data_IF_602161775017
#
_entry.id   IF_602161775017
#
_cell.length_a   1.000
_cell.length_b   1.000
_cell.length_c   1.000
_cell.angle_alpha   90.00
_cell.angle_beta   90.00
_cell.angle_gamma   90.00
#
_symmetry.space_group_name_H-M   'P 1'
#
loop_
_entity.id
_entity.type
_entity.pdbx_description
1 polymer ?
#
# COMPACT_ATOMS: atom_id res chain seq x y z
N UNK A 1 0.82 -25.84 -1.64
CA UNK A 1 0.26 -25.21 -1.01
C UNK A 1 0.34 -23.58 -1.82
N UNK A 2 -0.87 -22.94 -1.70
CA UNK A 2 -0.59 -21.53 -2.35
C UNK A 2 -0.07 -20.65 -1.37
N UNK A 3 1.02 -20.54 -1.84
CA UNK A 3 1.97 -19.09 -0.20
C UNK A 3 2.13 -17.86 -0.94
N UNK A 4 1.39 -16.86 -0.29
CA UNK A 4 1.48 -15.68 -0.62
C UNK A 4 2.86 -14.55 0.06
N UNK A 5 3.55 -14.30 -0.46
CA UNK A 5 4.99 -13.46 -0.29
C UNK A 5 4.54 -12.01 -0.34
N UNK A 6 4.82 -11.22 0.32
CA UNK A 6 5.05 -9.68 0.38
C UNK A 6 6.51 -9.29 0.25
N UNK A 7 6.64 -8.50 -0.78
CA UNK A 7 7.78 -7.81 -1.28
C UNK A 7 8.36 -6.76 -0.46
N UNK A 8 9.19 -6.73 0.28
CA UNK A 8 9.45 -6.12 1.55
C UNK A 8 10.82 -5.36 0.72
N UNK A 9 11.64 -5.60 -0.18
CA UNK A 9 13.08 -4.95 -0.70
C UNK A 9 12.71 -3.86 -1.41
N UNK A 10 13.20 -2.90 -1.60
CA UNK A 10 13.22 -2.09 -2.08
C UNK A 10 14.07 -1.88 -3.82
N UNK A 11 15.03 -2.97 -3.79
CA UNK A 11 14.92 -3.37 -5.39
C UNK A 11 14.17 -4.26 -6.15
N UNK A 12 13.44 -4.99 -5.44
CA UNK A 12 12.49 -5.56 -6.26
C UNK A 12 11.05 -4.95 -6.73
N UNK A 13 10.31 -3.81 -5.27
CA UNK A 13 9.26 -3.09 -5.82
C UNK A 13 10.05 -2.22 -6.56
N UNK A 14 10.88 -1.35 -7.16
CA UNK A 14 11.87 -0.78 -8.07
C UNK A 14 11.36 -1.53 -9.68
N UNK A 15 11.09 -2.83 -9.70
CA UNK A 15 10.78 -3.83 -10.48
C UNK A 15 8.71 -3.60 -11.12
N UNK A 16 8.84 -3.11 -9.97
CA UNK A 16 7.05 -3.47 -10.24
C UNK A 16 6.25 -4.61 -9.13
N UNK A 17 7.21 -5.04 -8.39
CA UNK A 17 6.76 -6.42 -7.54
C UNK A 17 6.16 -5.77 -6.43
N UNK A 18 5.39 -5.50 -6.00
CA UNK A 18 4.68 -6.10 -4.73
C UNK A 18 4.13 -7.13 -3.87
N UNK A 19 3.68 -8.33 -4.63
CA UNK A 19 3.50 -9.27 -3.92
C UNK A 19 4.22 -10.40 -4.90
N UNK A 20 4.53 -11.71 -4.20
CA UNK A 20 4.67 -12.51 -5.29
C UNK A 20 3.79 -13.90 -4.17
N UNK A 21 3.39 -14.77 -5.09
CA UNK A 21 2.37 -15.82 -5.36
C UNK A 21 3.21 -17.29 -5.53
N UNK A 22 3.47 -17.99 -5.09
CA UNK A 22 3.89 -19.11 -4.94
C UNK A 22 3.15 -20.35 -4.67
N UNK A 23 2.95 -20.65 -6.39
CA UNK A 23 1.86 -21.77 -6.94
C UNK A 23 2.26 -23.49 -6.46
N UNK A 24 1.54 -24.47 -6.49
CA UNK A 24 2.01 -25.24 -6.11
C UNK A 24 3.21 -26.52 -6.97
N UNK A 25 3.44 -26.07 -7.33
CA UNK A 25 4.53 -26.46 -8.72
C UNK A 25 5.99 -26.12 -8.63
N UNK A 26 6.04 -25.36 -7.59
CA UNK A 26 7.13 -23.95 -7.11
C UNK A 26 7.55 -22.97 -8.71
N UNK A 27 6.54 -22.74 -8.78
CA UNK A 27 6.83 -21.34 -9.30
C UNK A 27 6.09 -20.32 -9.04
N UNK A 28 7.00 -19.03 -9.35
CA UNK A 28 6.80 -18.00 -8.86
C UNK A 28 5.58 -17.37 -9.89
N UNK A 29 4.84 -16.20 -9.00
CA UNK A 29 4.26 -15.00 -9.91
C UNK A 29 3.90 -13.85 -9.45
N UNK A 30 4.94 -13.09 -9.77
CA UNK A 30 4.64 -11.41 -9.64
C UNK A 30 4.00 -10.34 -9.85
N UNK A 31 3.83 -10.21 -9.14
CA UNK A 31 1.83 -8.93 -8.85
C UNK A 31 2.42 -7.59 -8.56
N UNK A 32 2.29 -6.82 -9.55
CA UNK A 32 2.30 -5.34 -9.23
C UNK A 32 0.53 -5.02 -8.95
N UNK A 33 0.34 -4.17 -7.76
CA UNK A 33 -1.19 -3.86 -7.13
C UNK A 33 -1.08 -2.34 -7.82
N UNK A 34 -2.28 -1.96 -7.94
CA UNK A 34 -2.70 -0.45 -8.27
C UNK A 34 -3.87 -0.69 -7.65
N UNK A 35 -4.68 0.25 -7.03
CA UNK A 35 -6.05 0.32 -6.54
C UNK A 35 -6.69 1.85 -6.98
N UNK A 36 -7.90 1.68 -7.06
CA UNK A 36 -8.60 3.06 -7.55
C UNK A 36 -9.63 2.88 -6.23
N UNK A 37 -9.72 4.44 -5.45
CA UNK A 37 -10.67 4.81 -4.52
C UNK A 37 -12.18 5.13 -5.09
N UNK A 38 -12.27 5.38 -6.11
CA UNK A 38 -13.48 5.61 -6.74
C UNK A 38 -13.85 4.69 -7.96
N UNK A 39 -14.90 5.09 -8.79
CA UNK A 39 -15.89 4.47 -9.56
C UNK A 39 -14.72 4.37 -10.78
N UNK A 40 -14.40 4.05 -11.84
CA UNK A 40 -14.41 4.74 -13.00
C UNK A 40 -14.44 3.31 -13.95
N UNK A 41 -14.52 3.50 -15.29
CA UNK A 41 -15.26 2.68 -16.65
C UNK A 41 -13.87 2.45 -17.11
N UNK A 42 -12.64 2.65 -16.61
CA UNK A 42 -10.88 2.64 -17.45
C UNK A 42 -9.90 1.50 -16.34
N UNK A 43 -9.50 1.54 -17.44
CA UNK A 43 -7.97 1.32 -16.56
C UNK A 43 -7.03 2.49 -17.00
N UNK A 44 -6.05 3.04 -15.75
CA UNK A 44 -5.37 4.27 -15.80
C UNK A 44 -3.98 3.42 -15.76
N UNK A 45 -3.53 4.05 -17.37
CA UNK A 45 -2.44 3.23 -17.10
C UNK A 45 -1.05 4.42 -17.08
N UNK A 46 0.05 4.15 -16.56
CA UNK A 46 0.64 5.66 -16.31
C UNK A 46 2.00 5.47 -17.21
N UNK A 47 1.78 6.15 -17.95
CA UNK A 47 2.68 6.36 -19.23
C UNK A 47 4.16 6.92 -18.09
N UNK A 48 4.09 8.10 -17.71
CA UNK A 48 5.39 8.44 -16.83
C UNK A 48 5.21 8.74 -15.08
N UNK A 49 6.26 8.37 -14.25
CA UNK A 49 6.22 8.28 -13.45
C UNK A 49 6.58 9.22 -12.68
N UNK A 50 7.39 10.03 -13.41
CA UNK A 50 8.06 11.48 -13.28
C UNK A 50 7.58 12.07 -14.74
N UNK A 51 6.79 13.44 -14.58
CA UNK A 51 6.36 13.90 -16.35
C UNK A 51 7.20 14.69 -16.66
N UNK A 52 7.88 15.93 -15.69
CA UNK A 52 8.75 16.52 -16.42
C UNK A 52 10.00 15.99 -16.28
N UNK A 53 10.37 15.05 -16.23
CA UNK A 53 12.13 14.03 -16.46
C UNK A 53 11.56 13.23 -17.24
N UNK A 54 10.65 12.93 -17.33
CA UNK A 54 10.16 11.96 -18.53
C UNK A 54 11.12 10.66 -18.25
N UNK A 55 10.29 10.00 -16.87
CA UNK A 55 11.17 8.78 -16.07
C UNK A 55 9.52 7.75 -16.52
N UNK A 56 9.85 6.86 -17.15
CA UNK A 56 8.87 5.45 -17.90
C UNK A 56 8.09 5.06 -16.57
N UNK A 57 6.67 5.42 -17.20
CA UNK A 57 5.98 4.70 -15.88
C UNK A 57 5.45 3.54 -16.02
N UNK A 58 4.67 2.81 -14.64
CA UNK A 58 4.86 1.21 -15.06
C UNK A 58 4.15 0.70 -16.44
N UNK A 59 3.14 1.66 -17.05
CA UNK A 59 3.17 1.01 -18.33
C UNK A 59 3.60 0.85 -19.66
N UNK A 60 4.92 1.62 -19.15
CA UNK A 60 5.79 1.01 -20.54
C UNK A 60 7.63 1.09 -19.99
N UNK A 61 7.44 0.81 -18.84
CA UNK A 61 9.13 0.63 -18.63
C UNK A 61 9.05 -0.77 -18.80
N UNK A 62 10.49 -1.26 -19.73
CA UNK A 62 10.90 -2.57 -20.10
C UNK A 62 11.27 -3.24 -19.02
N UNK A 63 12.05 -2.04 -18.13
CA UNK A 63 12.60 -2.83 -16.75
C UNK A 63 11.98 -3.95 -15.95
N UNK A 64 10.59 -3.52 -15.76
CA UNK A 64 9.57 -4.32 -15.00
C UNK A 64 9.15 -5.39 -15.50
N UNK A 65 9.73 -6.51 -14.48
CA UNK A 65 9.37 -8.19 -14.48
C UNK A 65 8.18 -8.72 -13.70
N UNK A 66 7.33 -7.73 -14.03
CA UNK A 66 5.78 -8.13 -12.89
C UNK A 66 5.41 -9.21 -14.39
N UNK A 67 4.47 -10.00 -13.76
CA UNK A 67 4.07 -10.80 -14.65
C UNK A 67 2.27 -10.70 -14.93
N UNK A 68 1.94 -10.21 -13.86
CA UNK A 68 0.48 -10.07 -13.79
C UNK A 68 0.05 -8.65 -12.91
N UNK A 69 -0.83 -7.65 -13.12
CA UNK A 69 -1.07 -6.84 -12.31
C UNK A 69 -2.65 -6.84 -11.68
N UNK A 70 -2.83 -6.45 -10.63
CA UNK A 70 -3.68 -6.72 -9.97
C UNK A 70 -4.40 -5.20 -9.62
N UNK A 71 -5.97 -5.00 -10.49
CA UNK A 71 -6.21 -3.63 -10.77
C UNK A 71 -7.04 -3.93 -9.98
N UNK A 72 -7.66 -3.02 -8.55
CA UNK A 72 -8.95 -3.31 -7.78
C UNK A 72 -9.73 -1.89 -7.81
N UNK A 73 -11.00 -1.88 -8.21
CA UNK A 73 -11.86 -0.50 -7.18
C UNK A 73 -12.79 -1.10 -5.88
N UNK A 74 -11.58 -0.28 -5.36
CA UNK A 74 -12.29 -0.45 -4.14
C UNK A 74 -13.76 0.13 -3.70
N UNK A 75 -14.73 0.77 -4.30
CA UNK A 75 -15.98 0.94 -3.69
C UNK A 75 -17.03 -0.23 -4.31
N UNK A 76 -16.17 -0.96 -5.61
CA UNK A 76 -16.81 -2.18 -6.36
C UNK A 76 -16.83 -3.43 -5.97
N UNK A 77 -15.56 -3.58 -5.06
CA UNK A 77 -15.14 -4.79 -4.81
C UNK A 77 -14.55 -5.69 -5.95
N UNK A 78 -14.49 -5.15 -7.53
CA UNK A 78 -13.81 -5.36 -8.41
C UNK A 78 -12.43 -5.79 -8.48
N UNK A 79 -12.08 -6.41 -8.60
CA UNK A 79 -10.49 -7.09 -8.89
C UNK A 79 -10.55 -7.50 -10.26
N UNK A 80 -9.54 -6.89 -11.03
CA UNK A 80 -8.61 -7.23 -12.70
C UNK A 80 -7.53 -7.80 -12.15
N UNK A 81 -7.30 -9.06 -12.60
CA UNK A 81 -5.99 -9.47 -12.77
C UNK A 81 -5.61 -9.94 -14.23
N UNK A 82 -4.67 -8.39 -14.59
CA UNK A 82 -4.02 -8.88 -16.30
C UNK A 82 -2.67 -9.30 -16.37
N UNK A 83 -2.64 -9.84 -17.49
CA UNK A 83 -1.42 -10.49 -17.71
C UNK A 83 -0.35 -9.41 -18.05
N UNK A 84 0.36 -8.85 -17.65
CA UNK A 84 0.75 -7.58 -17.82
C UNK A 84 2.11 -7.18 -18.81
N UNK A 85 2.46 -8.49 -19.36
CA UNK A 85 3.61 -8.51 -20.41
C UNK A 85 2.48 -8.21 -21.35
N UNK A 86 1.18 -8.62 -21.59
CA UNK A 86 0.51 -8.28 -22.89
C UNK A 86 0.11 -6.93 -22.84
N UNK A 87 -0.26 -6.74 -21.64
CA UNK A 87 -0.94 -5.19 -21.61
C UNK A 87 0.07 -4.30 -21.81
N UNK A 88 1.24 -4.41 -20.85
CA UNK A 88 2.48 -3.26 -22.11
C UNK A 88 2.99 -3.37 -22.79
N UNK A 89 2.58 -4.74 -23.65
CA UNK A 89 3.13 -4.60 -25.41
C UNK A 89 1.91 -3.91 -25.97
N UNK A 90 0.26 -4.32 -25.71
CA UNK A 90 -0.84 -3.44 -26.11
C UNK A 90 -0.79 -2.47 -25.68
N UNK A 91 -0.33 -1.80 -25.00
CA UNK A 91 -0.21 0.03 -24.68
C UNK A 91 0.79 0.07 -25.49
N UNK A 92 2.19 -0.31 -25.95
CA UNK A 92 2.70 0.27 -26.81
C UNK A 92 2.88 -0.25 -28.41
N UNK A 93 2.14 -0.68 -28.68
CA UNK A 93 1.51 -0.99 -29.61
C UNK A 93 0.74 -0.10 -30.16
N UNK A 94 -0.20 0.50 -29.56
CA UNK A 94 -1.27 1.30 -29.87
C UNK A 94 -0.77 3.01 -29.09
N UNK A 95 0.40 3.32 -28.87
CA UNK A 95 0.69 4.25 -28.13
C UNK A 95 0.70 5.41 -28.99
N UNK A 96 0.59 5.43 -30.15
CA UNK A 96 0.67 6.71 -30.97
C UNK A 96 -0.89 7.06 -31.11
N UNK A 97 -1.93 5.70 -31.64
CA UNK A 97 -3.66 5.63 -31.15
C UNK A 97 -4.19 6.36 -29.69
N UNK A 98 -3.60 6.25 -28.77
CA UNK A 98 -3.51 6.53 -27.54
C UNK A 98 -3.35 7.84 -27.38
N UNK A 99 -2.21 8.53 -27.83
CA UNK A 99 -1.39 9.64 -27.55
C UNK A 99 -2.22 10.59 -28.32
N UNK A 100 -3.22 10.32 -29.48
CA UNK A 100 -4.07 10.81 -30.33
C UNK A 100 -5.14 11.00 -29.62
N UNK A 101 -5.79 10.17 -29.00
CA UNK A 101 -7.66 9.90 -28.76
C UNK A 101 -7.57 10.29 -27.47
N UNK A 102 -6.89 10.15 -26.59
CA UNK A 102 -6.85 10.27 -25.07
C UNK A 102 -5.66 11.39 -24.85
N UNK A 103 -5.98 12.28 -23.53
CA UNK A 103 -5.56 13.07 -22.72
C UNK A 103 -4.91 12.47 -21.38
N UNK A 104 -3.79 13.27 -21.45
CA UNK A 104 -3.36 12.64 -19.84
C UNK A 104 -4.30 13.13 -19.02
N UNK A 105 -4.47 11.90 -17.61
CA UNK A 105 -4.86 12.47 -16.45
C UNK A 105 -3.47 12.57 -15.53
N UNK A 106 -3.37 13.67 -14.91
CA UNK A 106 -1.74 14.13 -13.95
C UNK A 106 -1.99 14.04 -12.46
N UNK A 107 -1.19 13.02 -11.63
CA UNK A 107 -1.44 12.79 -10.76
C UNK A 107 -0.41 13.71 -9.38
N UNK A 108 -0.22 14.07 -8.80
CA UNK A 108 0.63 14.88 -8.10
C UNK A 108 1.15 14.06 -6.85
N UNK A 109 2.52 14.03 -6.57
CA UNK A 109 3.13 13.50 -5.48
C UNK A 109 3.39 14.80 -4.87
N UNK A 110 3.66 14.95 -3.67
CA UNK A 110 4.04 15.67 -2.53
C UNK A 110 5.33 15.00 -1.61
N UNK A 111 5.71 15.63 -1.26
CA UNK A 111 6.89 15.59 0.37
C UNK A 111 6.60 17.03 1.18
N UNK A 112 6.56 16.67 2.01
CA UNK A 112 6.14 17.61 3.31
C UNK A 112 5.68 19.00 2.88
N UNK A 113 4.23 18.75 1.74
CA UNK A 113 3.99 20.21 0.84
C UNK A 113 4.37 20.45 0.00
N UNK A 114 5.52 20.03 -0.45
CA UNK A 114 6.48 20.24 -1.83
C UNK A 114 6.27 19.08 -2.98
N UNK A 115 5.79 20.26 -3.56
CA UNK A 115 5.15 19.16 -5.15
C UNK A 115 6.84 18.75 -5.63
N UNK A 116 6.72 17.14 -5.51
CA UNK A 116 7.92 16.57 -5.82
C UNK A 116 8.60 15.95 -7.24
N UNK A 117 7.15 15.74 -8.01
CA UNK A 117 7.02 14.99 -9.27
C UNK A 117 5.63 14.86 -9.98
N UNK A 118 5.26 14.69 -10.94
CA UNK A 118 3.91 15.00 -11.46
C UNK A 118 3.83 13.64 -12.43
N UNK A 119 3.17 12.82 -12.26
CA UNK A 119 2.96 11.56 -12.89
C UNK A 119 1.59 11.47 -13.95
N UNK A 120 2.00 11.09 -14.97
CA UNK A 120 0.98 11.57 -16.16
C UNK A 120 0.62 9.69 -16.65
N UNK A 121 -1.03 9.90 -17.31
CA UNK A 121 -1.74 8.72 -17.43
C UNK A 121 -2.40 8.76 -17.97
N UNK A 122 -2.88 7.52 -19.00
CA UNK A 122 -3.91 7.03 -20.01
C UNK A 122 -5.05 6.65 -19.49
N UNK A 123 -6.10 7.25 -19.18
CA UNK A 123 -7.61 6.34 -18.72
C UNK A 123 -8.00 5.99 -19.61
N UNK A 124 -7.96 4.95 -19.92
CA UNK A 124 -8.18 3.82 -21.43
C UNK A 124 -9.56 3.30 -20.93
N UNK A 125 -10.68 3.38 -21.61
CA UNK A 125 -11.79 2.67 -21.51
C UNK A 125 -11.67 1.38 -21.50
N UNK A 126 -12.25 0.51 -20.85
CA UNK A 126 -12.60 -0.78 -20.89
C UNK A 126 -12.80 -1.31 -22.24
N UNK A 127 -13.76 -0.42 -23.32
CA UNK A 127 -14.36 -0.73 -24.82
C UNK A 127 -13.14 -0.32 -25.02
N UNK A 128 -11.37 -0.01 -25.18
CA UNK A 128 -10.91 0.05 -26.15
C UNK A 128 -9.83 -0.74 -26.52
N UNK A 129 -9.83 -1.81 -25.15
CA UNK A 129 -9.52 -3.47 -25.46
C UNK A 129 -10.49 -4.38 -26.46
N UNK A 130 -9.57 -5.14 -27.09
CA UNK A 130 -10.86 -6.02 -28.18
C UNK A 130 -11.05 -7.09 -27.18
N UNK A 131 -12.71 -7.27 -27.37
CA UNK A 131 -12.62 -8.29 -26.59
C UNK A 131 -12.30 -9.95 -26.44
N UNK A 132 -11.37 -10.25 -27.45
CA UNK A 132 -10.78 -11.56 -27.23
C UNK A 132 -9.42 -11.63 -26.83
N UNK A 133 -8.79 -10.38 -26.87
CA UNK A 133 -7.63 -9.84 -26.17
C UNK A 133 -7.72 -9.97 -24.38
N UNK A 134 -9.20 -9.17 -24.22
CA UNK A 134 -9.44 -9.13 -23.06
C UNK A 134 -9.98 -10.40 -21.90
N UNK A 135 -10.45 -11.47 -23.26
CA UNK A 135 -10.78 -12.77 -22.41
C UNK A 135 -9.68 -13.57 -22.35
N UNK A 136 -8.36 -13.12 -23.28
CA UNK A 136 -7.23 -14.22 -23.12
C UNK A 136 -6.18 -13.67 -22.05
N UNK A 137 -6.16 -12.31 -21.45
CA UNK A 137 -5.20 -11.83 -21.20
C UNK A 137 -6.05 -11.09 -19.46
N UNK A 138 -7.32 -11.15 -19.04
CA UNK A 138 -7.84 -10.17 -17.56
C UNK A 138 -8.69 -11.39 -17.52
N UNK A 139 -8.78 -11.49 -15.87
CA UNK A 139 -9.86 -12.30 -15.45
C UNK A 139 -10.72 -11.24 -14.24
N UNK A 140 -11.53 -11.21 -14.33
CA UNK A 140 -12.35 -10.36 -13.43
C UNK A 140 -12.93 -11.55 -12.30
N UNK A 141 -12.54 -10.77 -11.21
CA UNK A 141 -13.31 -11.13 -9.61
C UNK A 141 -14.22 -10.24 -9.43
N UNK A 142 -15.11 -10.37 -8.39
CA UNK A 142 -15.73 -9.70 -7.39
C UNK A 142 -15.94 -10.25 -6.33
N UNK A 143 -15.86 -9.62 -4.97
CA UNK A 143 -16.01 -9.96 -4.09
C UNK A 143 -17.60 -10.07 -3.43
N UNK A 144 -17.97 -10.98 -3.54
CA UNK A 144 -19.38 -11.24 -2.33
C UNK A 144 -19.06 -11.43 -0.70
N UNK A 145 -19.59 -10.62 -0.81
CA UNK A 145 -19.41 -10.52 0.77
C UNK A 145 -19.29 -11.93 1.75
N UNK A 146 -19.00 -12.37 3.25
CA UNK A 146 -18.18 -11.66 3.88
C UNK A 146 -16.76 -12.80 4.18
N UNK A 147 -15.21 -12.42 4.34
CA UNK A 147 -14.51 -13.11 4.75
C UNK A 147 -14.53 -12.85 5.99
N UNK A 148 -15.42 -14.19 6.77
CA UNK A 148 -15.34 -14.39 8.21
C UNK A 148 -13.51 -14.36 8.34
N UNK A 149 -13.38 -13.19 9.26
CA UNK A 149 -12.14 -12.69 9.19
C UNK A 149 -11.84 -14.13 10.54
N UNK A 150 -10.34 -14.76 11.05
CA UNK A 150 -10.89 -15.61 12.19
C UNK A 150 -10.67 -14.53 12.96
N UNK A 151 -11.30 -15.44 13.99
CA UNK A 151 -11.20 -14.46 15.06
C UNK A 151 -9.99 -14.03 15.71
N UNK A 152 -9.64 -13.41 16.12
CA UNK A 152 -8.50 -12.98 16.27
C UNK A 152 -8.11 -13.88 17.80
N UNK A 153 -7.72 -14.61 17.96
CA UNK A 153 -7.46 -16.05 19.32
C UNK A 153 -6.84 -14.97 20.06
N UNK A 154 -7.66 -14.71 21.28
CA UNK A 154 -7.24 -14.48 22.54
C UNK A 154 -5.97 -14.99 22.95
N UNK A 155 -5.33 -14.85 22.34
CA UNK A 155 -3.93 -15.58 22.89
C UNK A 155 -3.67 -14.88 24.82
N UNK A 156 -4.26 -15.20 25.57
CA UNK A 156 -3.97 -15.06 26.80
C UNK A 156 -2.80 -15.46 27.01
N UNK A 157 -1.74 -14.73 27.11
CA UNK A 157 -0.30 -15.12 27.54
C UNK A 157 -0.18 -14.42 29.07
N UNK A 158 -0.59 -15.49 29.73
CA UNK A 158 -0.67 -15.27 31.31
C UNK A 158 1.11 -14.68 31.57
N UNK A 159 1.55 -13.35 32.03
CA UNK A 159 2.65 -12.76 31.68
C UNK A 159 3.17 -12.64 32.63
N UNK A 160 4.11 -13.75 33.63
CA UNK A 160 4.71 -13.24 34.86
C UNK A 160 5.29 -11.65 34.90
N UNK A 161 4.39 -11.85 36.52
CA UNK A 161 5.18 -9.97 36.96
C UNK A 161 6.33 -9.81 37.16
N UNK A 162 6.84 -9.58 36.73
CA UNK A 162 8.33 -9.09 37.78
C UNK A 162 7.91 -7.41 37.83
N UNK A 163 8.29 -7.14 39.17
CA UNK A 163 8.89 -5.67 39.65
C UNK A 163 9.81 -4.91 39.56
N UNK A 164 10.05 -4.51 38.07
CA UNK A 164 10.90 -3.83 37.68
C UNK A 164 10.70 -2.54 38.19
N UNK A 165 11.46 -1.85 39.08
CA UNK A 165 11.66 -0.19 39.11
C UNK A 165 12.48 0.55 38.17
N UNK A 166 12.10 1.78 38.00
CA UNK A 166 12.41 2.39 36.66
C UNK A 166 12.51 4.27 37.59
N UNK A 167 13.80 4.97 37.00
CA UNK A 167 13.83 6.14 37.83
C UNK A 167 13.64 7.06 36.76
N UNK A 168 13.21 8.49 37.22
CA UNK A 168 13.05 9.65 36.41
C UNK A 168 13.19 11.06 37.29
N UNK A 169 13.41 12.08 36.37
CA UNK A 169 13.03 13.30 37.35
C UNK A 169 11.66 13.24 38.26
N UNK A 170 10.89 12.97 38.77
CA UNK A 170 9.85 12.44 39.24
C UNK A 170 9.73 11.90 40.43
N UNK A 171 10.61 10.75 40.67
CA UNK A 171 11.15 9.68 41.07
C UNK A 171 11.10 8.35 40.97
N UNK A 172 11.20 7.57 41.83
CA UNK A 172 11.25 6.09 41.41
C UNK A 172 9.59 5.48 40.79
N UNK A 173 9.48 4.23 39.87
CA UNK A 173 7.87 4.17 39.35
C UNK A 173 8.33 2.68 39.10
N UNK A 174 7.02 2.23 39.08
CA UNK A 174 6.89 0.87 38.43
C UNK A 174 6.86 0.90 37.11
N UNK A 175 8.18 0.05 36.18
CA UNK A 175 7.91 0.68 34.77
C UNK A 175 7.02 0.44 34.19
N UNK A 176 6.04 -0.89 34.46
CA UNK A 176 4.67 -1.24 33.52
C UNK A 176 3.65 0.07 34.02
N UNK A 177 3.75 0.87 34.86
CA UNK A 177 2.67 1.79 34.73
C UNK A 177 3.20 2.81 34.28
N UNK A 178 4.53 2.96 34.27
CA UNK A 178 5.37 4.36 34.21
C UNK A 178 5.02 4.94 35.19
N UNK A 179 5.63 7.03 35.22
CA UNK A 179 5.84 7.61 36.10
C UNK A 179 4.40 8.05 36.34
N UNK A 180 3.21 8.27 36.75
CA UNK A 180 2.08 9.07 36.14
C UNK A 180 2.50 10.62 36.13
N UNK A 181 3.14 11.17 36.80
CA UNK A 181 3.40 12.79 36.41
C UNK A 181 4.30 12.68 35.10
N UNK A 182 5.44 12.20 34.27
CA UNK A 182 5.72 11.82 33.01
C UNK A 182 4.78 11.85 32.00
N UNK A 183 3.52 10.65 32.68
CA UNK A 183 2.49 10.59 31.28
C UNK A 183 1.86 11.49 31.35
N UNK A 184 1.54 12.06 32.04
CA UNK A 184 0.37 13.94 32.30
C UNK A 184 1.05 14.52 31.67
N UNK A 185 2.68 14.91 31.65
CA UNK A 185 3.38 15.91 30.90
C UNK A 185 3.14 15.58 29.27
N UNK A 186 3.29 14.31 29.21
CA UNK A 186 3.11 14.22 27.96
C UNK A 186 1.68 14.16 27.15
N UNK A 187 1.20 13.91 27.69
CA UNK A 187 -0.63 14.00 26.95
C UNK A 187 -1.15 15.26 27.33
N UNK A 188 -0.34 16.39 27.83
CA UNK A 188 -0.67 17.96 27.70
C UNK A 188 0.10 18.45 26.58
N UNK A 189 1.14 17.53 25.86
CA UNK A 189 2.25 18.24 24.94
C UNK A 189 1.55 17.45 23.74
N UNK A 190 0.84 16.31 23.94
CA UNK A 190 0.24 15.47 22.68
C UNK A 190 -1.12 15.77 21.74
N UNK A 191 -0.51 16.76 20.85
CA UNK A 191 -1.80 17.18 19.73
C UNK A 191 -2.06 15.93 19.87
N UNK A 192 -3.61 15.34 19.70
CA UNK A 192 -4.59 14.28 18.91
C UNK A 192 -3.89 13.54 18.08
N UNK A 193 -2.85 12.79 18.64
CA UNK A 193 -2.14 11.66 17.20
C UNK A 193 -3.16 11.68 16.37
N UNK A 194 -2.96 11.57 14.91
CA UNK A 194 -3.95 11.25 13.80
C UNK A 194 -4.47 9.69 13.84
N UNK A 195 -5.42 9.17 15.02
CA UNK A 195 -5.72 8.10 14.99
C UNK A 195 -6.88 7.84 13.96
N UNK A 196 -5.96 6.81 13.15
CA UNK A 196 -6.72 6.35 11.67
C UNK A 196 -8.40 6.61 11.97
N UNK A 197 -9.00 7.16 11.56
CA UNK A 197 -10.40 7.27 11.29
C UNK A 197 -10.96 5.66 11.06
N UNK A 198 -11.75 5.27 12.17
CA UNK A 198 -12.43 3.50 11.81
C UNK A 198 -13.38 3.99 10.43
N UNK A 199 -13.27 3.13 9.31
CA UNK A 199 -13.97 2.95 8.53
C UNK A 199 -15.31 2.40 9.58
N UNK A 200 -16.66 3.12 8.58
CA UNK A 200 -18.29 2.97 9.31
C UNK A 200 -19.14 1.78 7.99
N UNK A 201 -19.65 1.03 7.98
CA UNK A 201 -20.44 0.94 6.81
C UNK A 201 -21.73 1.59 7.01
N UNK A 202 -22.70 1.40 6.38
CA UNK A 202 -24.08 2.66 6.27
C UNK A 202 -24.72 2.60 7.40
N UNK A 203 -24.64 0.95 8.10
CA UNK A 203 -25.16 0.82 9.56
C UNK A 203 -24.47 1.15 10.82
N UNK A 204 -23.28 1.99 10.58
CA UNK A 204 -22.77 2.23 11.73
C UNK A 204 -21.45 0.77 12.17
N UNK A 205 -21.85 0.19 11.22
CA UNK A 205 -20.51 -1.12 11.44
C UNK A 205 -19.73 -0.58 11.52
N UNK A 206 -18.40 -1.07 12.32
CA UNK A 206 -16.87 -0.47 12.43
C UNK A 206 -16.49 -2.07 11.66
N UNK A 207 -15.67 -1.47 10.54
CA UNK A 207 -14.69 -2.03 9.58
C UNK A 207 -13.73 -2.40 9.90
N UNK A 208 -13.22 -3.11 10.69
CA UNK A 208 -11.49 -3.24 10.62
C UNK A 208 -10.87 -2.85 9.61
N UNK A 209 -9.23 -2.51 9.77
CA UNK A 209 -8.63 -1.54 8.59
C UNK A 209 -8.03 -3.34 7.86
N UNK A 210 -7.09 -2.74 6.78
CA UNK A 210 -6.52 -3.50 6.21
C UNK A 210 -5.68 -4.53 6.64
N UNK A 211 -4.81 -3.77 7.69
CA UNK A 211 -3.82 -4.07 8.77
C UNK A 211 -4.66 -4.67 9.41
N UNK A 212 -5.09 -4.98 10.14
CA UNK A 212 -5.91 -5.74 10.96
C UNK A 212 -6.80 -7.17 10.85
N UNK A 213 -7.58 -7.05 9.40
CA UNK A 213 -7.79 -8.00 9.04
C UNK A 213 -6.64 -9.06 8.59
N UNK A 214 -5.18 -8.37 8.25
CA UNK A 214 -4.26 -9.22 7.81
C UNK A 214 -3.34 -9.78 8.90
N UNK A 215 -3.28 -8.91 9.90
CA UNK A 215 -2.56 -8.89 11.02
C UNK A 215 -1.52 -8.57 11.03
N UNK A 216 -1.43 -7.71 10.10
CA UNK A 216 0.18 -7.41 9.79
C UNK A 216 0.70 -6.16 10.44
N UNK A 217 0.33 -6.16 11.75
CA UNK A 217 0.95 -5.48 12.29
C UNK A 217 2.41 -4.94 12.90
N UNK A 218 2.92 -6.36 13.06
CA UNK A 218 4.56 -6.14 13.17
C UNK A 218 5.77 -6.84 12.10
N UNK A 219 5.79 -5.38 11.53
CA UNK A 219 6.93 -5.67 10.66
C UNK A 219 8.35 -5.68 11.09
N UNK A 220 8.97 -6.64 11.59
CA UNK A 220 10.37 -7.41 11.81
C UNK A 220 11.31 -6.41 11.20
N UNK A 221 11.47 -5.90 9.89
CA UNK A 221 12.32 -4.70 9.63
C UNK A 221 12.40 -3.24 10.09
N UNK A 222 10.81 -2.87 10.98
CA UNK A 222 10.68 -1.22 11.62
C UNK A 222 11.70 -1.32 12.42
N UNK A 223 12.22 -1.79 13.40
CA UNK A 223 13.36 -2.04 14.54
C UNK A 223 14.19 -1.45 14.33
N UNK A 224 14.93 -2.25 13.04
CA UNK A 224 16.27 -1.84 12.24
C UNK A 224 16.15 -1.00 12.05
N UNK A 225 15.18 -0.28 10.58
CA UNK A 225 15.08 1.12 10.44
C UNK A 225 14.78 2.59 10.86
N UNK A 226 14.31 2.04 12.28
CA UNK A 226 14.28 3.22 12.99
C UNK A 226 15.53 3.23 13.88
N UNK A 227 16.18 2.18 14.24
CA UNK A 227 17.42 1.86 14.51
C UNK A 227 18.61 3.26 13.91
N UNK A 228 18.66 2.47 12.93
CA UNK A 228 19.32 3.06 11.68
C UNK A 228 19.23 4.71 11.42
N UNK A 229 17.75 5.19 11.69
CA UNK A 229 17.62 6.50 11.39
C UNK A 229 18.04 7.21 12.85
N UNK A 230 17.77 6.73 14.07
CA UNK A 230 18.34 7.20 15.20
C UNK A 230 20.39 7.06 15.01
N UNK A 231 20.57 6.19 14.31
CA UNK A 231 22.29 6.22 13.90
C UNK A 231 22.55 7.54 13.01
N UNK A 232 21.90 7.95 12.26
CA UNK A 232 21.77 9.38 11.57
C UNK A 232 21.28 10.87 12.17
N UNK A 233 20.57 10.38 13.47
CA UNK A 233 20.31 11.66 14.17
C UNK A 233 19.37 12.32 13.89
N UNK A 234 18.80 11.37 13.02
CA UNK A 234 17.00 11.54 12.50
C UNK A 234 15.88 10.72 13.53
N UNK A 235 15.38 11.52 13.87
CA UNK A 235 13.78 11.22 14.55
C UNK A 235 13.03 10.23 13.55
N UNK A 236 13.04 8.87 13.92
CA UNK A 236 12.44 8.01 13.15
C UNK A 236 10.66 8.22 13.25
N UNK A 237 10.16 9.02 14.12
CA UNK A 237 8.41 9.48 14.11
C UNK A 237 8.40 10.25 13.12
N UNK A 238 9.30 11.54 12.58
CA UNK A 238 8.73 12.56 12.02
C UNK A 238 8.87 11.40 10.48
N UNK A 239 10.11 11.02 10.24
CA UNK A 239 10.34 10.17 9.04
C UNK A 239 9.26 9.24 8.92
N UNK A 240 8.50 8.20 9.99
CA UNK A 240 7.45 7.91 9.30
C UNK A 240 6.28 8.34 9.44
N UNK A 241 5.97 9.35 10.12
CA UNK A 241 4.52 10.42 10.14
C UNK A 241 4.58 11.37 8.77
N UNK A 242 5.72 11.41 8.25
CA UNK A 242 5.76 12.35 7.01
C UNK A 242 5.34 10.78 5.68
N UNK A 243 6.34 9.12 6.08
CA UNK A 243 5.96 8.57 4.68
C UNK A 243 4.47 7.99 4.85
N UNK A 244 3.89 8.25 6.32
CA UNK A 244 2.48 7.63 6.22
C UNK A 244 1.65 9.20 5.93
N UNK A 245 1.37 9.77 5.86
CA UNK A 245 1.17 11.03 5.59
C UNK A 245 1.25 11.03 3.71
N UNK A 246 2.12 10.36 3.10
CA UNK A 246 1.96 10.12 1.30
C UNK A 246 0.27 9.26 0.62
N UNK A 247 -0.17 8.60 1.56
CA UNK A 247 -1.14 7.76 1.24
C UNK A 247 -2.24 8.69 1.87
N UNK A 248 -2.00 9.61 2.36
CA UNK A 248 -3.66 10.44 2.57
C UNK A 248 -3.96 11.60 1.62
N UNK A 249 -3.34 11.77 0.56
CA UNK A 249 -4.29 12.61 -0.92
C UNK A 249 -4.87 11.88 -1.30
N UNK A 250 -6.33 12.07 -1.16
CA UNK A 250 -7.15 11.82 -2.23
C UNK A 250 -8.17 13.20 -1.59
#
# INVERSE_FOLDING_TARGET
LLEIREVLNSERQKKGIDLILLLPNDQEAKIEEKARSQVFDDILLEDWSNYEQKTPGWARDLSKTTDYLSYIQLPTRKLWLLYYPALRRFFLDNYKDIETRFSYVFGKTYNAGNLLYTTANYPLPWSYFPQDWLLKNCWKYEFTSQLELPNPNPVSKEVEVTEEKGHCKHGEFILREGCPQCMEERRQQDEPANTHRPYHLADGAIIPSVTTILSILDKPGLPHWAWDLGRQGLDYREIRDAAGRVGTLA
#
